data_IF_991724269473
#
_entry.id   IF_991724269473
#
_cell.length_a   1.000
_cell.length_b   1.000
_cell.length_c   1.000
_cell.angle_alpha   90.00
_cell.angle_beta   90.00
_cell.angle_gamma   90.00
#
_symmetry.space_group_name_H-M   'P 1'
#
loop_
_entity.id
_entity.type
_entity.pdbx_description
1 polymer ?
#
# COMPACT_ATOMS: atom_id res chain seq x y z
N UNK A 1 1.31 13.09 5.17
CA UNK A 1 0.64 12.11 6.01
C UNK A 1 1.83 11.70 6.87
N UNK A 2 1.47 11.96 8.50
CA UNK A 2 3.21 12.14 9.44
C UNK A 2 3.64 10.56 9.98
N UNK A 3 2.27 9.57 9.85
CA UNK A 3 2.76 8.55 10.15
C UNK A 3 3.16 7.44 9.28
N UNK A 4 3.07 8.00 8.03
CA UNK A 4 3.38 7.48 6.83
C UNK A 4 4.58 7.67 6.77
N UNK A 5 5.18 8.85 7.05
CA UNK A 5 6.68 9.58 6.92
C UNK A 5 7.92 8.39 8.12
N UNK A 6 6.98 8.31 8.94
CA UNK A 6 7.80 7.67 10.33
C UNK A 6 7.80 5.94 10.02
N UNK A 7 6.85 5.67 9.19
CA UNK A 7 6.69 4.14 9.04
C UNK A 7 8.31 3.99 7.61
N UNK A 8 7.95 4.51 6.90
CA UNK A 8 8.87 4.47 5.55
C UNK A 8 10.69 4.61 6.19
N UNK A 9 11.05 5.46 6.99
CA UNK A 9 12.30 6.19 7.85
C UNK A 9 12.60 5.48 8.70
N UNK A 10 11.42 4.24 9.38
CA UNK A 10 11.91 3.68 10.80
C UNK A 10 12.94 2.73 10.70
N UNK A 11 13.54 2.60 9.81
CA UNK A 11 14.95 1.37 9.91
C UNK A 11 16.27 2.91 10.12
N UNK A 12 16.49 3.71 9.60
CA UNK A 12 17.08 4.88 9.78
C UNK A 12 17.40 5.87 11.27
N UNK A 13 16.06 5.82 11.38
CA UNK A 13 15.95 6.76 12.67
C UNK A 13 15.26 5.86 13.39
N UNK A 14 15.44 5.59 14.93
CA UNK A 14 14.50 5.83 15.94
C UNK A 14 13.21 6.37 16.01
N UNK A 15 12.64 5.52 16.36
CA UNK A 15 10.25 5.78 15.87
C UNK A 15 10.59 6.97 16.65
N UNK A 16 10.78 7.01 18.43
CA UNK A 16 10.45 7.74 19.13
C UNK A 16 11.48 9.12 18.70
N UNK A 17 12.49 9.22 18.21
CA UNK A 17 12.98 10.52 17.45
C UNK A 17 12.32 11.28 16.61
N UNK A 18 11.61 10.36 16.10
CA UNK A 18 10.59 10.75 14.84
C UNK A 18 9.37 11.36 15.61
N UNK A 19 8.87 10.72 15.83
CA UNK A 19 7.55 10.78 16.61
C UNK A 19 7.61 12.66 17.28
N UNK A 20 8.95 12.57 18.00
CA UNK A 20 9.20 13.81 18.73
C UNK A 20 8.91 14.74 17.37
N UNK A 21 10.09 14.94 16.62
CA UNK A 21 10.28 15.51 15.46
C UNK A 21 8.92 16.31 15.16
N UNK A 22 8.18 15.36 14.78
CA UNK A 22 6.78 15.33 13.81
C UNK A 22 5.90 15.80 15.31
N UNK A 23 5.83 16.08 16.15
CA UNK A 23 5.23 16.32 16.95
C UNK A 23 3.79 15.47 17.07
N UNK A 24 4.16 13.85 17.12
CA UNK A 24 2.96 12.67 17.50
C UNK A 24 3.43 12.00 18.47
N UNK A 25 2.36 11.72 18.98
CA UNK A 25 2.79 10.43 20.16
C UNK A 25 2.92 8.95 19.16
N UNK A 26 3.70 8.32 20.47
CA UNK A 26 4.44 6.99 20.02
C UNK A 26 3.40 6.07 20.24
N UNK A 27 2.06 6.80 21.07
CA UNK A 27 0.57 5.53 21.04
C UNK A 27 0.16 6.14 19.52
N UNK A 28 -0.08 7.28 19.37
CA UNK A 28 -0.51 7.39 17.94
C UNK A 28 -0.02 6.54 16.67
N UNK A 29 1.00 6.28 16.39
CA UNK A 29 1.93 5.41 15.70
C UNK A 29 1.85 4.06 15.87
N UNK A 30 1.84 3.78 17.32
CA UNK A 30 1.54 2.09 17.09
C UNK A 30 -0.24 1.93 16.90
N UNK A 31 -1.03 2.57 17.14
CA UNK A 31 -2.55 2.52 16.53
C UNK A 31 -2.54 2.67 15.13
N UNK A 32 -1.70 3.63 14.66
CA UNK A 32 -1.63 3.33 13.11
C UNK A 32 -1.70 2.34 12.24
N UNK A 33 -0.35 1.70 13.18
CA UNK A 33 0.61 0.57 12.35
C UNK A 33 -0.54 -0.44 12.69
N UNK A 34 -1.15 -0.51 13.85
CA UNK A 34 -1.82 -1.64 14.25
C UNK A 34 -3.45 -1.52 13.54
N UNK A 35 -3.82 -0.70 13.11
CA UNK A 35 -4.90 -0.63 12.35
C UNK A 35 -5.04 -1.67 10.96
N UNK A 36 -6.05 -2.47 11.14
CA UNK A 36 -6.36 -3.37 9.89
C UNK A 36 -6.49 -2.85 8.75
N UNK A 37 -5.91 -3.20 7.71
CA UNK A 37 -5.99 -2.68 6.12
C UNK A 37 -7.81 -2.77 6.13
N UNK A 38 -8.33 -1.45 5.79
CA UNK A 38 -9.91 -1.08 5.73
C UNK A 38 -9.77 -2.00 4.24
N UNK A 39 -11.63 -2.08 4.12
CA UNK A 39 -12.10 -3.12 3.34
C UNK A 39 -11.58 -2.24 1.83
N UNK A 40 -11.67 -1.07 1.61
CA UNK A 40 -10.59 -0.79 -0.11
C UNK A 40 -9.30 -0.93 0.25
N UNK A 41 -8.34 -0.71 1.23
CA UNK A 41 -7.18 -1.20 1.18
C UNK A 41 -6.88 -2.84 0.66
N UNK A 42 -7.71 -3.57 1.62
CA UNK A 42 -7.33 -4.97 1.51
C UNK A 42 -8.11 -5.23 -0.43
N UNK A 43 -8.87 -4.76 -0.97
CA UNK A 43 -9.55 -4.48 -2.43
C UNK A 43 -8.25 -4.14 -3.49
N UNK A 44 -7.70 -2.88 -2.65
CA UNK A 44 -6.29 -2.31 -3.79
C UNK A 44 -5.57 -3.39 -3.77
N UNK A 45 -5.35 -4.10 -2.68
CA UNK A 45 -3.89 -5.07 -2.46
C UNK A 45 -4.42 -6.74 -3.66
N UNK A 46 -5.34 -6.44 -3.94
CA UNK A 46 -6.37 -7.88 -4.66
C UNK A 46 -5.99 -7.36 -5.96
N UNK A 47 -6.46 -6.24 -6.12
CA UNK A 47 -6.54 -5.43 -7.73
C UNK A 47 -4.68 -5.51 -7.85
N UNK A 48 -3.80 -5.05 -6.81
CA UNK A 48 -2.24 -4.95 -7.40
C UNK A 48 -1.60 -6.52 -7.58
N UNK A 49 -2.19 -7.30 -6.65
CA UNK A 49 -1.71 -8.63 -6.94
C UNK A 49 -2.53 -9.33 -8.25
N UNK A 50 -3.20 -9.00 -8.82
CA UNK A 50 -3.56 -9.20 -10.19
C UNK A 50 -3.10 -8.56 -11.37
N UNK A 51 -2.58 -7.23 -10.72
CA UNK A 51 -1.80 -6.72 -12.23
C UNK A 51 -0.75 -7.11 -11.94
N UNK A 52 0.07 -7.54 -11.08
CA UNK A 52 1.44 -7.69 -10.51
C UNK A 52 1.13 -9.13 -11.74
N UNK A 53 0.65 -10.39 -11.69
CA UNK A 53 0.43 -11.40 -12.22
C UNK A 53 0.76 -11.28 -13.27
N UNK A 54 -0.50 -10.56 -14.19
CA UNK A 54 -0.78 -10.56 -15.64
C UNK A 54 0.14 -9.09 -16.12
N UNK A 55 0.52 -8.26 -15.33
CA UNK A 55 2.17 -8.06 -15.58
C UNK A 55 3.00 -8.73 -16.08
N UNK A 56 3.83 -9.91 -15.01
CA UNK A 56 5.01 -10.89 -15.48
C UNK A 56 4.63 -11.99 -16.48
N UNK A 57 2.85 -12.36 -16.53
CA UNK A 57 2.49 -13.26 -17.35
C UNK A 57 2.81 -12.84 -19.17
N UNK A 58 2.68 -10.82 -19.00
CA UNK A 58 2.64 -10.26 -20.46
C UNK A 58 3.89 -10.31 -20.87
N UNK A 59 5.20 -10.36 -20.05
CA UNK A 59 6.37 -10.74 -20.19
C UNK A 59 6.86 -8.54 -19.98
N UNK A 60 5.95 -7.72 -19.53
CA UNK A 60 5.73 -6.34 -19.29
C UNK A 60 5.13 -5.87 -20.58
N UNK A 61 4.79 -6.66 -21.41
CA UNK A 61 3.83 -5.59 -22.52
C UNK A 61 2.67 -5.23 -22.36
N UNK A 62 1.71 -5.63 -21.59
CA UNK A 62 0.56 -4.72 -21.69
C UNK A 62 0.65 -3.67 -20.61
N UNK A 63 0.27 -2.59 -21.64
CA UNK A 63 -0.09 -1.39 -20.68
C UNK A 63 -1.51 -1.70 -20.42
N UNK A 64 -1.95 0.06 -19.75
CA UNK A 64 -3.06 0.46 -18.42
C UNK A 64 -4.40 0.02 -19.66
N UNK A 65 -4.28 -0.11 -21.01
CA UNK A 65 -5.92 -0.47 -21.30
C UNK A 65 -6.24 -2.02 -21.45
N UNK A 66 -5.42 -2.38 -21.54
CA UNK A 66 -5.11 -4.14 -21.89
C UNK A 66 -5.02 -4.68 -20.12
N UNK A 67 -4.05 -4.36 -19.35
CA UNK A 67 -4.36 -4.72 -17.97
C UNK A 67 -5.42 -4.54 -17.11
N UNK A 68 -6.36 -3.14 -17.86
CA UNK A 68 -7.44 -3.20 -17.32
C UNK A 68 -8.59 -3.76 -17.93
N UNK A 69 -8.77 -4.49 -19.03
CA UNK A 69 -9.75 -5.86 -19.46
C UNK A 69 -9.55 -7.07 -18.32
N UNK A 70 -7.90 -6.89 -18.12
CA UNK A 70 -7.91 -8.51 -17.35
C UNK A 70 -8.54 -8.52 -15.88
N UNK A 71 -8.06 -7.36 -15.63
CA UNK A 71 -8.71 -7.38 -14.65
C UNK A 71 -10.76 -6.91 -14.85
N UNK A 72 -10.95 -6.54 -15.02
CA UNK A 72 -12.44 -6.85 -15.35
C UNK A 72 -12.59 -8.18 -15.22
N UNK A 73 -12.18 -8.99 -16.47
CA UNK A 73 -12.29 -10.22 -16.51
C UNK A 73 -11.95 -11.55 -15.41
N UNK A 74 -10.93 -10.78 -14.68
CA UNK A 74 -10.69 -11.60 -13.37
C UNK A 74 -12.06 -11.14 -12.03
N UNK A 75 -13.08 -9.88 -12.59
CA UNK A 75 -14.43 -9.76 -11.66
C UNK A 75 -13.51 -8.86 -10.69
N UNK A 76 -12.88 -8.18 -11.22
CA UNK A 76 -12.43 -6.74 -10.43
C UNK A 76 -13.08 -5.79 -10.88
N UNK A 77 -13.71 -4.67 -10.40
CA UNK A 77 -14.04 -3.60 -10.82
C UNK A 77 -12.97 -2.51 -10.58
N UNK A 78 -12.61 -2.05 -11.26
CA UNK A 78 -11.63 -1.13 -11.84
C UNK A 78 -11.66 -0.19 -13.21
#
# INVERSE_FOLDING_TARGET
>A
MRFAFIHGHRHEWPIERLCQVLRVSARGYRAWTSRPACQRQRTDLKVLTHIREHFALSNGSYGRPRMTMELREAGLDV
#
